data_IF_723289076339
#
_entry.id   IF_723289076339
#
_cell.length_a   1.000
_cell.length_b   1.000
_cell.length_c   1.000
_cell.angle_alpha   90.00
_cell.angle_beta   90.00
_cell.angle_gamma   90.00
#
_symmetry.space_group_name_H-M   'P 1'
#
loop_
_entity.id
_entity.type
_entity.pdbx_description
1 polymer ?
#
# COMPACT_ATOMS: atom_id res chain seq x y z
N UNK A 1 23.31 29.15 -14.96
CA UNK A 1 22.93 28.28 -16.01
C UNK A 1 22.56 27.15 -15.37
N UNK A 2 22.53 26.83 -14.27
CA UNK A 2 22.31 25.36 -13.58
C UNK A 2 21.26 25.36 -12.88
N UNK A 3 21.02 26.34 -11.90
CA UNK A 3 20.12 27.17 -10.93
C UNK A 3 18.50 26.93 -11.89
N UNK A 4 18.16 27.36 -13.20
CA UNK A 4 16.82 27.44 -13.81
C UNK A 4 16.31 26.18 -14.01
N UNK A 5 17.22 24.87 -14.16
CA UNK A 5 16.50 23.75 -14.56
C UNK A 5 15.36 22.92 -13.38
N UNK A 6 16.24 22.96 -12.01
CA UNK A 6 15.81 22.64 -11.54
C UNK A 6 14.52 23.13 -10.57
N UNK A 7 14.39 24.63 -10.89
CA UNK A 7 12.79 25.27 -11.09
C UNK A 7 12.28 24.81 -11.61
N UNK A 8 12.23 24.72 -12.93
CA UNK A 8 11.18 24.50 -13.88
C UNK A 8 10.50 22.61 -13.60
N UNK A 9 11.09 21.52 -13.56
CA UNK A 9 10.57 20.46 -12.99
C UNK A 9 9.62 20.95 -11.37
N UNK A 10 9.98 20.82 -10.73
CA UNK A 10 9.40 21.59 -9.57
C UNK A 10 7.94 22.06 -9.98
N UNK A 11 7.85 22.99 -11.25
CA UNK A 11 6.18 23.39 -11.44
C UNK A 11 6.02 22.77 -12.45
N UNK A 12 6.42 21.76 -12.90
CA UNK A 12 5.60 20.88 -14.00
C UNK A 12 4.41 19.93 -12.96
N UNK A 13 5.54 18.94 -12.12
CA UNK A 13 4.47 18.39 -11.11
C UNK A 13 3.51 18.83 -10.22
N UNK A 14 3.39 19.76 -9.98
CA UNK A 14 2.88 21.01 -9.34
C UNK A 14 1.23 21.37 -10.01
N UNK A 15 1.96 22.13 -11.61
CA UNK A 15 0.70 22.29 -12.43
C UNK A 15 -0.22 20.99 -12.81
N UNK A 16 0.46 19.46 -12.87
CA UNK A 16 -0.41 18.71 -13.02
C UNK A 16 -1.51 18.66 -12.00
N UNK A 17 -1.38 18.88 -10.61
CA UNK A 17 -2.01 18.40 -9.64
C UNK A 17 -3.13 19.72 -9.87
N UNK A 18 -2.89 21.27 -10.02
CA UNK A 18 -3.33 21.86 -10.01
C UNK A 18 -4.59 21.72 -11.27
N UNK A 19 -4.04 21.73 -12.25
CA UNK A 19 -4.54 21.18 -13.72
C UNK A 19 -6.63 20.42 -12.77
N UNK A 20 -6.23 19.21 -12.04
CA UNK A 20 -6.82 18.55 -11.53
C UNK A 20 -8.15 19.04 -10.91
N UNK A 21 -7.71 20.19 -10.02
CA UNK A 21 -8.69 21.39 -9.42
C UNK A 21 -9.89 22.13 -9.75
N UNK A 22 -9.59 22.61 -10.89
CA UNK A 22 -10.05 24.17 -11.40
C UNK A 22 -10.95 23.56 -12.67
N UNK A 23 -11.27 22.31 -12.94
CA UNK A 23 -12.65 22.65 -13.76
C UNK A 23 -13.92 21.61 -13.15
N UNK A 24 -14.34 22.47 -12.61
CA UNK A 24 -15.76 22.46 -12.05
C UNK A 24 -17.11 21.88 -13.03
N UNK A 25 -16.97 20.25 -13.51
CA UNK A 25 -17.46 19.46 -14.02
C UNK A 25 -17.48 18.79 -12.92
N UNK A 26 -18.46 18.10 -11.92
CA UNK A 26 -18.17 17.48 -11.13
C UNK A 26 -18.34 15.42 -12.23
N UNK A 27 -17.34 15.33 -12.50
CA UNK A 27 -16.54 14.39 -13.04
C UNK A 27 -16.66 13.35 -12.25
N UNK A 28 -17.56 12.40 -12.44
CA UNK A 28 -17.55 11.01 -11.68
C UNK A 28 -16.15 10.23 -11.14
N UNK A 29 -15.73 10.65 -10.06
CA UNK A 29 -14.52 9.97 -9.29
C UNK A 29 -14.40 8.20 -9.90
N UNK A 30 -13.78 7.99 -10.87
CA UNK A 30 -13.37 6.48 -11.19
C UNK A 30 -12.54 6.03 -10.15
N UNK A 31 -13.18 5.25 -9.56
CA UNK A 31 -12.40 3.84 -8.32
C UNK A 31 -12.59 2.86 -9.14
N UNK A 32 -10.56 2.31 -9.62
CA UNK A 32 -10.67 1.25 -9.79
C UNK A 32 -9.84 0.46 -8.95
N UNK A 33 -9.95 -1.15 -8.56
CA UNK A 33 -8.64 -1.93 -7.77
C UNK A 33 -8.70 -3.26 -8.62
N UNK A 34 -7.12 -3.34 -8.94
CA UNK A 34 -6.46 -4.12 -9.91
C UNK A 34 -5.21 -4.44 -9.23
N UNK A 35 -5.05 -6.11 -9.90
CA UNK A 35 -3.86 -7.04 -9.76
C UNK A 35 -2.87 -6.22 -10.80
N UNK A 36 -1.30 -5.70 -10.50
CA UNK A 36 -0.61 -5.63 -10.96
C UNK A 36 0.49 -6.65 -11.55
N UNK A 37 0.74 -7.32 -12.48
CA UNK A 37 1.67 -8.17 -13.11
C UNK A 37 2.91 -7.65 -13.69
N UNK A 38 2.62 -6.63 -14.33
CA UNK A 38 3.88 -5.46 -14.54
C UNK A 38 3.60 -4.29 -14.27
N UNK A 39 5.14 -3.76 -13.82
CA UNK A 39 4.88 -2.15 -13.69
C UNK A 39 5.38 -1.45 -14.79
N UNK A 40 4.43 -0.37 -15.32
CA UNK A 40 5.18 0.82 -16.55
C UNK A 40 5.67 1.61 -16.01
N UNK A 41 6.08 2.50 -16.33
CA UNK A 41 7.11 3.61 -15.86
C UNK A 41 6.18 4.95 -15.09
N UNK A 42 5.34 4.82 -15.57
CA UNK A 42 4.08 5.49 -14.91
C UNK A 42 2.99 5.01 -13.56
N UNK A 43 2.94 3.88 -13.78
CA UNK A 43 2.74 2.69 -12.80
C UNK A 43 3.94 3.20 -11.72
N UNK A 44 5.56 2.98 -12.16
CA UNK A 44 6.38 2.93 -11.33
C UNK A 44 6.86 4.31 -10.03
N UNK A 45 5.90 5.53 -11.36
CA UNK A 45 6.51 6.92 -10.82
C UNK A 45 5.47 7.48 -9.97
N UNK A 46 3.85 6.74 -9.90
CA UNK A 46 2.83 6.73 -8.98
C UNK A 46 3.18 5.92 -7.76
N UNK A 47 3.44 4.78 -7.89
CA UNK A 47 4.22 3.77 -6.76
C UNK A 47 4.95 4.33 -5.87
N UNK A 48 6.41 4.73 -6.62
CA UNK A 48 7.33 5.64 -5.58
C UNK A 48 6.37 6.70 -5.13
N UNK A 49 5.52 7.55 -5.66
CA UNK A 49 5.38 8.98 -5.11
C UNK A 49 4.46 8.96 -3.84
N UNK A 50 3.47 7.63 -3.87
CA UNK A 50 2.46 7.95 -3.30
C UNK A 50 3.36 7.02 -1.95
N UNK A 51 4.57 6.02 -2.09
CA UNK A 51 4.87 5.61 -0.86
C UNK A 51 5.86 6.59 -0.24
N UNK A 52 7.00 7.84 -0.92
CA UNK A 52 7.41 8.83 -0.07
C UNK A 52 6.15 9.52 0.36
N UNK A 53 5.04 9.92 -0.12
CA UNK A 53 3.83 10.85 0.99
C UNK A 53 3.32 9.84 1.56
N UNK A 54 3.08 8.41 1.79
CA UNK A 54 2.88 7.84 2.93
C UNK A 54 3.70 7.72 3.83
N UNK A 55 5.21 7.60 3.97
CA UNK A 55 5.98 7.54 4.69
C UNK A 55 6.42 8.67 5.35
N UNK A 56 5.73 9.82 5.13
CA UNK A 56 6.13 11.70 5.48
C UNK A 56 4.81 11.49 6.34
N UNK A 57 3.72 10.98 6.04
CA UNK A 57 2.69 11.14 7.25
C UNK A 57 2.58 10.01 7.82
N UNK A 58 3.70 9.11 8.25
CA UNK A 58 3.45 8.36 9.36
C UNK A 58 3.40 6.67 8.97
N UNK A 59 2.55 6.68 7.83
CA UNK A 59 2.64 5.44 7.25
C UNK A 59 3.56 3.83 6.75
N UNK A 60 2.00 2.78 7.13
CA UNK A 60 3.00 1.60 7.54
C UNK A 60 4.26 0.82 6.60
N UNK A 61 5.39 1.63 6.18
CA UNK A 61 6.56 0.82 6.00
C UNK A 61 7.63 0.59 6.84
N UNK A 62 8.51 -0.37 6.42
CA UNK A 62 9.88 -0.15 7.33
C UNK A 62 10.47 0.92 7.37
N UNK A 63 10.07 1.61 6.60
CA UNK A 63 11.05 3.01 6.60
C UNK A 63 10.69 3.62 7.08
N UNK A 64 11.28 5.05 8.35
CA UNK A 64 10.99 5.67 8.84
C UNK A 64 11.23 6.85 8.28
N UNK A 65 11.94 7.21 7.15
CA UNK A 65 12.89 7.97 6.24
C UNK A 65 12.49 7.93 4.80
N UNK A 66 12.25 8.65 3.99
CA UNK A 66 11.94 8.65 2.46
C UNK A 66 13.24 7.87 2.25
N UNK A 67 13.23 6.91 1.42
CA UNK A 67 14.73 6.46 0.83
C UNK A 67 14.94 7.32 -0.42
N UNK A 68 16.35 7.28 -1.17
CA UNK A 68 16.50 7.44 -2.22
C UNK A 68 15.21 6.81 -3.71
N UNK A 69 15.03 7.65 -4.66
CA UNK A 69 14.14 7.50 -5.54
C UNK A 69 14.71 5.78 -6.58
N UNK A 70 16.29 5.67 -6.35
CA UNK A 70 16.86 4.47 -6.89
C UNK A 70 16.53 3.41 -6.01
N UNK A 71 15.95 3.44 -4.57
CA UNK A 71 15.68 2.26 -3.89
C UNK A 71 14.38 1.86 -3.90
N UNK A 72 13.42 2.73 -4.08
CA UNK A 72 11.83 2.45 -3.92
C UNK A 72 11.62 2.47 -5.51
N UNK A 73 12.38 2.65 -6.72
CA UNK A 73 12.30 2.20 -8.13
C UNK A 73 12.78 0.74 -7.81
N UNK A 74 13.77 0.36 -7.47
CA UNK A 74 14.73 -1.18 -6.91
C UNK A 74 13.29 -2.06 -6.16
N UNK A 75 12.87 -1.83 -5.16
CA UNK A 75 11.65 -1.91 -4.20
C UNK A 75 10.50 -2.54 -5.13
N UNK A 76 10.06 -1.71 -5.88
CA UNK A 76 8.32 -2.01 -6.98
C UNK A 76 9.04 -2.45 -7.61
N UNK A 77 9.75 -2.89 -8.70
CA UNK A 77 10.42 -3.40 -9.57
C UNK A 77 10.29 -4.74 -9.12
N UNK A 78 11.02 -4.92 -7.78
CA UNK A 78 11.27 -6.48 -7.23
C UNK A 78 10.47 -7.26 -6.90
N UNK A 79 8.87 -6.61 -6.78
CA UNK A 79 7.67 -6.93 -6.38
C UNK A 79 7.57 -8.02 -7.45
N UNK A 80 7.57 -7.65 -8.53
CA UNK A 80 6.78 -8.43 -9.89
C UNK A 80 7.54 -9.43 -10.18
N UNK A 81 8.86 -9.65 -9.59
CA UNK A 81 9.65 -10.74 -10.06
C UNK A 81 9.45 -11.98 -9.04
N UNK A 82 8.88 -11.49 -7.78
CA UNK A 82 8.64 -12.75 -6.93
C UNK A 82 7.24 -12.95 -7.06
N UNK A 83 7.32 -14.50 -7.56
CA UNK A 83 6.07 -15.40 -7.73
C UNK A 83 5.33 -15.31 -6.50
N UNK A 84 5.70 -15.51 -5.22
CA UNK A 84 4.43 -15.54 -3.97
C UNK A 84 4.65 -14.27 -3.31
N UNK A 85 4.32 -13.42 -4.55
CA UNK A 85 3.79 -11.73 -3.88
C UNK A 85 3.12 -11.03 -5.14
N UNK A 86 1.44 -10.79 -5.10
CA UNK A 86 0.80 -10.19 -5.73
C UNK A 86 0.64 -9.04 -5.38
N UNK A 87 0.73 -7.55 -5.91
CA UNK A 87 0.84 -6.57 -6.08
C UNK A 87 -0.80 -5.95 -6.50
N UNK A 88 -1.35 -5.75 -5.19
CA UNK A 88 -2.71 -4.64 -5.53
C UNK A 88 -2.87 -3.49 -5.62
N UNK A 89 -3.08 -3.16 -5.97
CA UNK A 89 -3.13 -1.27 -6.55
C UNK A 89 -5.01 -0.57 -6.31
N UNK A 90 -4.93 0.32 -5.57
CA UNK A 90 -5.84 1.05 -5.65
C UNK A 90 -5.76 2.81 -6.70
N UNK A 91 -6.50 2.63 -7.68
CA UNK A 91 -6.34 3.91 -8.58
C UNK A 91 -7.86 4.88 -8.28
N UNK A 92 -7.38 6.18 -8.47
CA UNK A 92 -8.63 7.51 -8.46
C UNK A 92 -8.18 7.96 -10.03
N UNK A 93 -9.02 8.03 -10.89
CA UNK A 93 -8.69 8.72 -12.54
C UNK A 93 -7.91 8.23 -12.91
N UNK A 94 -6.75 6.86 -13.05
CA UNK A 94 -6.06 6.19 -14.11
C UNK A 94 -4.87 6.25 -13.10
N UNK A 95 -4.58 7.06 -11.87
CA UNK A 95 -3.60 7.32 -10.87
C UNK A 95 -3.51 6.41 -10.52
N UNK A 96 -2.57 5.55 -9.46
CA UNK A 96 -2.09 4.85 -8.74
C UNK A 96 -2.13 5.87 -7.41
N UNK A 97 -3.42 5.59 -6.20
CA UNK A 97 -3.44 6.25 -5.71
C UNK A 97 -3.53 4.95 -3.70
N UNK A 98 -3.31 4.16 -4.55
CA UNK A 98 -2.57 3.34 -2.90
C UNK A 98 -2.43 1.75 -3.38
N UNK A 99 -1.84 0.77 -2.56
CA UNK A 99 -1.17 0.01 -2.74
C UNK A 99 -1.68 -0.74 -1.56
N UNK A 100 -1.54 -2.27 -1.94
CA UNK A 100 -1.44 -3.92 -0.91
C UNK A 100 -0.84 -4.77 -1.65
N UNK A 101 0.10 -5.20 -0.92
CA UNK A 101 0.72 -6.42 -1.06
C UNK A 101 0.48 -7.93 -0.03
N UNK A 102 -0.55 -9.21 -1.42
CA UNK A 102 -0.43 -9.61 -0.76
C UNK A 102 0.28 -11.27 -1.14
N UNK A 103 1.23 -11.42 0.14
CA UNK A 103 2.24 -12.30 0.31
C UNK A 103 1.64 -13.77 0.36
N UNK A 104 1.60 -15.01 -0.74
CA UNK A 104 1.55 -16.30 -0.68
C UNK A 104 3.01 -16.95 0.21
N UNK A 105 2.60 -17.44 0.60
CA UNK A 105 3.86 -18.50 1.38
C UNK A 105 4.90 -19.70 0.20
N UNK A 106 5.85 -19.86 0.75
CA UNK A 106 6.58 -21.05 -0.40
C UNK A 106 5.93 -22.11 -0.51
N UNK A 107 6.13 -22.49 -1.32
CA UNK A 107 6.05 -24.16 -1.76
C UNK A 107 6.48 -25.23 -0.87
N UNK A 108 7.72 -24.89 -0.22
CA UNK A 108 8.37 -25.64 0.81
C UNK A 108 7.89 -25.82 2.38
N UNK A 109 6.51 -24.73 2.08
CA UNK A 109 5.94 -24.57 3.48
C UNK A 109 4.90 -25.02 3.85
N UNK A 110 4.63 -26.38 3.28
CA UNK A 110 3.09 -27.51 2.98
C UNK A 110 2.27 -26.92 4.64
N UNK A 111 2.48 -26.72 5.50
CA UNK A 111 1.64 -26.57 6.88
C UNK A 111 1.33 -25.26 6.68
N UNK A 112 1.62 -24.45 5.93
CA UNK A 112 1.27 -22.64 5.93
C UNK A 112 0.23 -22.60 4.27
N UNK A 113 0.76 -23.51 3.79
CA UNK A 113 0.60 -23.20 2.17
C UNK A 113 -0.62 -22.67 1.89
N UNK A 114 -1.56 -22.47 2.60
CA UNK A 114 -3.09 -22.26 2.58
C UNK A 114 -3.06 -20.40 3.11
N UNK A 115 -2.34 -19.95 4.01
CA UNK A 115 -2.49 -18.71 4.32
C UNK A 115 -1.73 -17.91 3.83
N UNK A 116 -2.40 -16.80 3.78
CA UNK A 116 -1.75 -15.94 2.78
C UNK A 116 -1.15 -14.35 3.95
N UNK A 117 -0.28 -13.35 3.88
CA UNK A 117 -0.08 -12.26 4.84
C UNK A 117 -0.07 -11.26 3.88
N UNK A 118 -1.42 -9.96 4.40
CA UNK A 118 -1.19 -8.89 3.85
C UNK A 118 -0.36 -7.63 4.59
N UNK A 119 0.31 -7.30 3.19
CA UNK A 119 1.84 -6.19 3.95
C UNK A 119 1.56 -5.13 3.14
N UNK A 120 2.32 -3.83 3.72
CA UNK A 120 2.26 -2.43 3.28
C UNK A 120 0.98 -1.68 2.42
N UNK A 121 0.38 -2.22 3.03
CA UNK A 121 -1.57 -1.54 2.86
C UNK A 121 -1.61 -0.09 3.26
N UNK A 122 -1.41 0.62 2.15
CA UNK A 122 -1.57 1.97 2.60
C UNK A 122 -2.34 2.74 1.19
N UNK A 123 -2.88 4.31 1.24
CA UNK A 123 -3.75 4.96 0.99
C UNK A 123 -2.81 6.41 0.56
N UNK A 124 -2.42 7.15 -0.31
CA UNK A 124 -1.78 8.13 -0.32
C UNK A 124 -2.55 9.45 0.26
N UNK A 125 -2.48 9.91 0.87
CA UNK A 125 -3.15 11.15 1.95
C UNK A 125 -4.06 11.71 1.42
N UNK A 126 -3.95 12.54 -0.15
CA UNK A 126 -4.87 13.09 -1.00
C UNK A 126 -5.74 11.59 -0.94
N UNK A 127 -5.71 10.87 -1.40
CA UNK A 127 -6.78 10.21 -1.82
C UNK A 127 -7.70 9.17 -0.63
N UNK A 128 -7.74 9.53 0.70
CA UNK A 128 -8.19 8.72 1.49
C UNK A 128 -9.48 9.29 1.63
N UNK A 129 -10.96 8.53 2.00
CA UNK A 129 -12.15 8.40 2.45
C UNK A 129 -12.75 8.59 1.03
N UNK A 130 -11.91 7.71 -0.11
CA UNK A 130 -12.84 7.07 -1.80
C UNK A 130 -13.11 6.18 -1.34
N UNK A 131 -12.73 5.47 0.26
CA UNK A 131 -13.13 4.00 -0.30
C UNK A 131 -12.04 2.94 -0.23
N UNK A 132 -11.10 3.48 -1.29
CA UNK A 132 -9.84 2.29 -1.62
C UNK A 132 -9.21 1.26 -0.96
N UNK A 133 -8.54 1.87 0.27
CA UNK A 133 -8.75 1.09 1.41
C UNK A 133 -9.31 -0.17 1.69
N UNK A 134 -10.40 0.02 1.47
CA UNK A 134 -11.55 -1.34 1.69
C UNK A 134 -11.91 -1.98 0.63
N UNK A 135 -11.72 -1.45 -0.77
CA UNK A 135 -11.91 -1.95 -2.06
C UNK A 135 -10.49 -2.63 -2.35
N UNK A 136 -9.54 -3.05 -1.73
CA UNK A 136 -8.16 -3.34 -1.92
C UNK A 136 -7.98 -4.45 -1.03
N UNK A 137 -8.17 -4.10 -0.09
CA UNK A 137 -8.44 -5.62 1.07
C UNK A 137 -9.59 -6.41 0.33
N UNK A 138 -10.88 -6.19 -0.20
CA UNK A 138 -11.84 -7.18 -0.75
C UNK A 138 -11.14 -7.99 -1.74
N UNK A 139 -10.33 -7.03 -2.59
CA UNK A 139 -9.83 -7.38 -3.53
C UNK A 139 -8.69 -8.43 -3.59
N UNK A 140 -7.66 -8.58 -2.55
CA UNK A 140 -7.41 -9.35 -1.21
C UNK A 140 -7.83 -10.53 -1.60
N UNK A 141 -8.84 -10.22 -0.47
CA UNK A 141 -9.20 -11.41 0.01
C UNK A 141 -9.93 -12.34 -0.96
N UNK A 142 -10.55 -11.90 -2.28
CA UNK A 142 -11.04 -12.68 -3.61
C UNK A 142 -9.77 -13.34 -4.16
N UNK A 143 -8.94 -12.75 -4.28
CA UNK A 143 -7.30 -13.67 -4.64
C UNK A 143 -7.30 -14.61 -3.96
N UNK A 144 -7.05 -14.22 -2.37
CA UNK A 144 -7.14 -15.39 -1.56
C UNK A 144 -7.35 -16.70 -1.86
N UNK A 145 -9.28 -16.32 -1.81
CA UNK A 145 -10.40 -17.53 -2.30
C UNK A 145 -9.85 -18.73 -3.43
N UNK A 146 -9.60 -17.43 -4.80
CA UNK A 146 -9.57 -18.19 -6.01
C UNK A 146 -7.78 -19.03 -5.47
N UNK A 147 -6.87 -18.38 -5.02
CA UNK A 147 -5.62 -19.48 -4.74
C UNK A 147 -5.85 -20.01 -3.20
N UNK A 148 -7.00 -20.67 -3.08
CA UNK A 148 -7.38 -21.90 -1.55
C UNK A 148 -6.97 -21.34 -0.68
N UNK A 149 -6.77 -20.18 -0.40
CA UNK A 149 -6.30 -20.01 0.74
C UNK A 149 -7.26 -19.81 1.89
N UNK A 150 -7.32 -20.51 2.78
CA UNK A 150 -8.44 -20.17 4.28
C UNK A 150 -8.20 -19.19 4.91
N UNK A 151 -7.21 -18.74 5.46
CA UNK A 151 -6.65 -17.29 6.09
C UNK A 151 -5.59 -16.71 5.84
N UNK A 152 -6.05 -15.68 5.62
CA UNK A 152 -5.33 -14.12 5.86
C UNK A 152 -5.19 -13.65 7.04
N UNK A 153 -3.82 -13.34 7.50
CA UNK A 153 -2.84 -12.66 8.46
C UNK A 153 -2.16 -11.73 7.98
N UNK A 154 -2.14 -10.33 9.16
CA UNK A 154 -1.50 -9.08 9.14
C UNK A 154 -1.04 -8.76 10.44
N UNK A 155 -0.12 -7.94 10.75
CA UNK A 155 0.27 -7.01 11.67
C UNK A 155 0.44 -5.82 11.21
N UNK A 156 0.27 -5.04 12.59
CA UNK A 156 -0.27 -3.56 12.59
C UNK A 156 0.36 -2.86 13.80
N UNK A 157 1.22 -1.85 13.25
CA UNK A 157 1.63 -0.96 14.48
C UNK A 157 0.54 -0.80 15.15
N UNK A 158 0.61 -0.15 16.84
CA UNK A 158 -0.60 0.40 17.60
C UNK A 158 -0.85 1.43 17.21
N UNK A 159 0.08 2.23 16.99
CA UNK A 159 0.01 3.71 15.99
C UNK A 159 -1.18 4.09 14.85
N UNK A 160 -0.96 3.12 14.45
CA UNK A 160 -1.92 2.93 13.12
C UNK A 160 -3.43 2.73 13.47
N UNK A 161 -3.92 3.45 14.32
CA UNK A 161 -5.46 3.65 14.45
C UNK A 161 -6.45 3.16 13.23
N UNK A 162 -6.26 3.77 12.54
CA UNK A 162 -7.42 4.08 11.24
C UNK A 162 -7.24 2.81 10.62
N UNK A 163 -5.91 1.90 10.25
CA UNK A 163 -6.12 0.82 9.86
C UNK A 163 -6.11 -0.41 10.15
N UNK A 164 -6.19 -0.54 12.30
CA UNK A 164 -6.85 -1.47 13.05
C UNK A 164 -8.21 -0.67 12.98
N UNK A 165 -8.91 -0.01 13.04
CA UNK A 165 -10.08 0.02 12.88
C UNK A 165 -10.75 -0.48 11.63
N UNK A 166 -10.11 -0.45 10.42
CA UNK A 166 -10.32 -0.77 9.20
C UNK A 166 -10.43 -2.34 9.16
N UNK A 167 -9.53 -3.01 9.66
CA UNK A 167 -9.57 -4.82 9.73
C UNK A 167 -10.46 -4.62 10.75
N UNK A 168 -10.93 -4.49 11.25
CA UNK A 168 -11.78 -5.06 12.63
C UNK A 168 -13.26 -4.97 11.82
N UNK A 169 -13.47 -3.96 10.85
CA UNK A 169 -14.65 -3.78 10.61
C UNK A 169 -14.71 -4.38 9.22
N UNK A 170 -13.68 -5.05 8.81
CA UNK A 170 -13.68 -6.36 7.53
C UNK A 170 -13.67 -7.49 7.96
N UNK A 171 -13.98 -7.51 9.60
CA UNK A 171 -14.04 -9.02 10.21
C UNK A 171 -12.53 -9.55 10.73
N UNK A 172 -11.60 -9.50 11.09
CA UNK A 172 -10.34 -9.40 11.28
C UNK A 172 -10.65 -9.54 12.72
N UNK A 173 -10.06 -10.42 13.17
CA UNK A 173 -9.64 -10.68 14.53
C UNK A 173 -8.43 -10.28 15.35
N UNK A 174 -7.95 -9.50 16.28
CA UNK A 174 -7.17 -9.50 16.85
C UNK A 174 -6.38 -10.85 17.72
N UNK A 175 -5.37 -11.21 17.35
CA UNK A 175 -5.42 -12.81 18.21
C UNK A 175 -3.54 -12.70 19.17
N UNK A 176 -3.04 -11.48 19.04
CA UNK A 176 -1.54 -11.51 19.73
C UNK A 176 -1.09 -9.91 19.67
N UNK A 177 -0.12 -9.96 20.28
CA UNK A 177 0.85 -8.36 20.18
C UNK A 177 2.09 -9.11 21.08
N UNK A 178 2.69 -8.20 19.82
CA UNK A 178 4.40 -8.06 20.21
C UNK A 178 4.53 -6.72 20.60
N UNK A 179 5.30 -6.66 22.08
CA UNK A 179 5.69 -5.74 22.70
C UNK A 179 6.63 -5.18 22.37
N UNK A 180 8.01 -5.80 21.81
CA UNK A 180 9.02 -5.45 20.84
C UNK A 180 8.99 -4.66 19.72
N UNK A 181 7.62 -5.05 18.76
CA UNK A 181 7.63 -4.65 17.55
C UNK A 181 8.34 -4.15 16.33
N UNK A 182 8.39 -2.71 17.21
CA UNK A 182 9.24 -1.38 16.36
C UNK A 182 10.11 -0.60 17.48
N UNK A 183 10.81 0.14 16.88
CA UNK A 183 11.34 1.32 17.38
C UNK A 183 11.28 2.18 16.74
N UNK A 184 10.45 3.34 17.19
CA UNK A 184 10.40 4.96 16.59
C UNK A 184 10.90 6.07 17.16
N UNK A 185 11.86 6.60 17.20
CA UNK A 185 12.76 7.73 17.88
C UNK A 185 12.62 7.55 18.92
N UNK A 186 13.17 5.97 19.26
CA UNK A 186 13.90 5.85 20.65
C UNK A 186 12.38 5.31 21.65
N UNK A 187 11.06 5.38 20.80
CA UNK A 187 9.79 4.52 21.48
C UNK A 187 10.05 3.49 21.09
N UNK A 188 9.56 2.52 21.83
CA UNK A 188 8.90 0.96 21.60
C UNK A 188 7.38 0.82 21.35
N UNK A 189 7.26 0.32 20.03
CA UNK A 189 6.29 0.66 19.48
C UNK A 189 5.62 -0.94 19.37
N UNK A 190 4.09 -1.32 20.45
CA UNK A 190 3.74 -2.42 19.77
C UNK A 190 2.86 -2.97 18.18
N UNK A 191 2.93 -4.06 18.10
CA UNK A 191 2.39 -4.21 16.72
C UNK A 191 1.42 -5.75 17.26
N UNK A 192 0.34 -5.23 16.65
CA UNK A 192 -0.74 -6.18 16.64
C UNK A 192 -1.05 -6.98 15.73
N UNK A 193 -1.70 -8.21 15.70
CA UNK A 193 -1.48 -9.96 14.95
C UNK A 193 -3.02 -9.83 14.64
N UNK A 194 -3.45 -9.50 13.47
CA UNK A 194 -4.76 -9.62 13.26
C UNK A 194 -5.09 -11.27 11.87
N UNK A 195 -5.75 -11.78 12.14
CA UNK A 195 -6.16 -12.74 10.96
C UNK A 195 -7.69 -12.88 10.72
N UNK A 196 -7.87 -12.89 9.60
CA UNK A 196 -9.76 -13.51 9.15
C UNK A 196 -9.38 -14.75 8.20
N UNK A 197 -10.72 -15.53 8.89
CA UNK A 197 -10.56 -17.20 8.01
C UNK A 197 -11.55 -16.49 6.66
N UNK A 198 -11.53 -16.91 5.59
CA UNK A 198 -11.80 -16.49 4.06
C UNK A 198 -12.93 -16.86 3.53
#
# INVERSE_FOLDING_TARGET
ISSRKKLSTRIATNKRFFIYMTTNTKEKINIKVETLHSISDLDLADLCNITEQAIRAGGGFGWLKVPPRKVLNKYWNGLTVVQSRILVVGRLNNAIAGALQLGLQSPNNEAQKDIATITSHFVAPWARGYGLAKNMIDHAEAIAKENSIFCVQLDIRETQEAAIQLFKSKGYEHWGTNPGYAQIEGNIIKGLYFYKNI
#
